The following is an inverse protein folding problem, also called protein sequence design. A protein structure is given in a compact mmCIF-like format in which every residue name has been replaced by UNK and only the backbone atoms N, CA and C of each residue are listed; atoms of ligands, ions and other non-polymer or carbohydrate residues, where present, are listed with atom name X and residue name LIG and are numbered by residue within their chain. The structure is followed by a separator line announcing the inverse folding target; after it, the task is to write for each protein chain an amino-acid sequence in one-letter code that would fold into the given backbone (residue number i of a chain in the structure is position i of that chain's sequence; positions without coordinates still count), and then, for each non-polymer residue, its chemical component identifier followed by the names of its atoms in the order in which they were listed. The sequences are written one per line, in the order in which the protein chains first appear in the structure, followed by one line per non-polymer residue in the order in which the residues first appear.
data_IF_506005199984
#
_entry.id   IF_506005199984
#
_cell.length_a   1.000
_cell.length_b   1.000
_cell.length_c   1.000
_cell.angle_alpha   90.00
_cell.angle_beta   90.00
_cell.angle_gamma   90.00
#
_symmetry.space_group_name_H-M   'P 1'
#
loop_
_entity.id
_entity.type
_entity.pdbx_description
1 polymer ?
#
# COMPACT_ATOMS: atom_id res chain seq x y z
N UNK A 1 -25.81 8.89 -0.38
CA UNK A 1 -23.86 8.57 0.36
C UNK A 1 -23.75 9.80 -0.76
N UNK A 2 -23.21 10.86 -0.65
CA UNK A 2 -22.44 12.08 -1.68
C UNK A 2 -21.41 11.23 -2.39
N UNK A 3 -21.43 11.48 -3.90
CA UNK A 3 -20.42 11.95 -4.16
C UNK A 3 -19.78 12.60 -3.97
N UNK A 4 -18.04 12.43 -3.54
CA UNK A 4 -17.26 13.56 -3.88
C UNK A 4 -16.91 13.94 -5.12
N UNK A 5 -17.54 14.77 -6.04
CA UNK A 5 -18.12 14.56 -7.28
C UNK A 5 -16.81 15.58 -7.25
N UNK A 6 -15.29 15.23 -7.57
CA UNK A 6 -14.02 15.81 -7.86
C UNK A 6 -14.76 16.71 -8.56
N UNK A 7 -14.15 18.12 -8.49
CA UNK A 7 -13.93 18.86 -9.59
C UNK A 7 -13.61 18.76 -11.17
N UNK A 8 -12.98 17.25 -11.34
CA UNK A 8 -12.44 16.77 -12.50
C UNK A 8 -13.92 16.91 -13.67
N UNK A 9 -13.33 17.39 -14.54
CA UNK A 9 -14.92 17.20 -15.79
C UNK A 9 -15.26 15.44 -16.02
N UNK A 10 -16.75 15.15 -16.15
CA UNK A 10 -16.68 14.01 -16.67
C UNK A 10 -15.73 13.35 -17.73
N UNK A 11 -15.33 12.07 -17.68
CA UNK A 11 -14.38 11.15 -18.25
C UNK A 11 -12.98 11.83 -17.58
N UNK A 12 -12.91 11.76 -16.58
CA UNK A 12 -11.65 12.42 -16.02
C UNK A 12 -11.04 11.64 -14.89
N UNK A 13 -10.67 10.70 -14.67
CA UNK A 13 -10.02 10.10 -13.60
C UNK A 13 -8.50 10.76 -12.86
N UNK A 14 -8.76 10.37 -11.54
CA UNK A 14 -7.32 10.28 -10.98
C UNK A 14 -6.57 9.20 -11.27
N UNK A 15 -5.42 9.48 -11.90
CA UNK A 15 -4.57 8.27 -12.65
C UNK A 15 -3.14 8.42 -12.37
N UNK A 16 -2.50 9.09 -11.63
CA UNK A 16 -1.13 9.87 -10.62
C UNK A 16 -0.03 8.68 -11.54
N UNK A 17 0.96 8.74 -12.28
CA UNK A 17 2.19 8.07 -12.50
C UNK A 17 2.86 8.05 -10.84
N UNK A 18 4.00 7.36 -10.46
CA UNK A 18 4.49 7.26 -9.47
C UNK A 18 5.66 8.82 -9.24
N UNK A 19 5.79 9.13 -10.48
CA UNK A 19 6.93 10.58 -10.83
C UNK A 19 5.86 11.34 -10.86
N UNK A 20 4.76 11.66 -10.69
CA UNK A 20 3.27 12.53 -10.44
C UNK A 20 2.99 12.52 -8.71
N UNK A 21 3.06 11.35 -8.56
CA UNK A 21 2.87 11.24 -6.73
C UNK A 21 4.24 11.93 -5.86
N UNK A 22 5.16 12.16 -6.71
CA UNK A 22 6.34 12.58 -6.00
C UNK A 22 6.26 14.03 -5.88
N UNK A 23 6.65 14.24 -7.34
CA UNK A 23 7.02 15.38 -7.73
C UNK A 23 6.16 16.70 -7.78
N UNK A 24 4.83 15.81 -8.47
CA UNK A 24 3.36 17.30 -8.07
C UNK A 24 3.14 16.94 -6.89
N UNK A 25 2.47 16.47 -5.89
CA UNK A 25 1.70 15.70 -4.90
C UNK A 25 2.97 16.25 -3.48
N UNK A 26 3.31 15.29 -3.46
CA UNK A 26 4.21 14.77 -2.21
C UNK A 26 5.65 15.96 -2.14
N UNK A 27 6.28 16.66 -3.13
CA UNK A 27 6.94 17.86 -2.93
C UNK A 27 6.56 18.74 -2.58
N UNK A 28 5.00 19.14 -3.12
CA UNK A 28 4.73 20.73 -2.62
C UNK A 28 4.04 20.41 -1.28
N UNK A 29 3.48 19.14 -1.17
CA UNK A 29 2.86 19.20 0.30
C UNK A 29 4.01 19.19 1.42
N UNK A 30 5.37 18.52 1.08
CA UNK A 30 6.20 19.01 2.38
C UNK A 30 6.80 19.99 2.29
N UNK A 31 6.82 20.59 1.50
CA UNK A 31 6.84 22.23 0.72
C UNK A 31 5.85 22.94 1.52
N UNK A 32 4.95 22.63 1.98
CA UNK A 32 3.74 23.53 2.36
C UNK A 32 3.13 24.66 0.98
N UNK A 33 3.27 23.55 -0.34
CA UNK A 33 2.87 24.60 -1.33
C UNK A 33 1.64 24.63 -1.38
N UNK A 34 0.92 25.57 -2.22
CA UNK A 34 -0.20 25.15 -2.61
C UNK A 34 -0.25 24.49 -4.26
N UNK A 35 -1.13 22.93 -3.80
CA UNK A 35 -1.54 21.77 -4.90
C UNK A 35 -2.94 22.03 -5.45
N UNK A 36 -2.78 22.16 -7.03
CA UNK A 36 -4.07 21.82 -7.83
C UNK A 36 -4.62 21.34 -8.89
N UNK A 37 -5.35 19.97 -8.51
CA UNK A 37 -6.71 19.90 -7.93
C UNK A 37 -5.59 19.50 -6.21
N UNK A 38 -6.21 19.85 -4.79
CA UNK A 38 -6.18 19.67 -3.80
C UNK A 38 -7.05 18.53 -3.46
N UNK A 39 -6.57 17.40 -3.53
CA UNK A 39 -8.17 16.59 -3.17
C UNK A 39 -7.16 15.17 -2.78
N UNK A 40 -5.98 15.21 -2.52
CA UNK A 40 -5.21 14.78 -1.42
C UNK A 40 -5.65 15.11 0.00
N UNK A 41 -6.13 14.14 1.00
CA UNK A 41 -6.13 15.00 2.33
C UNK A 41 -4.94 14.45 2.90
N UNK A 42 -4.99 15.03 4.44
CA UNK A 42 -4.12 14.59 5.46
C UNK A 42 -4.76 13.50 6.35
N UNK A 43 -3.88 12.60 6.21
CA UNK A 43 -4.66 11.42 7.44
C UNK A 43 -3.51 10.71 8.38
N UNK A 44 -3.73 10.46 9.62
CA UNK A 44 -3.42 9.95 10.27
C UNK A 44 -3.23 8.34 10.20
N UNK A 45 -3.13 7.17 9.03
CA UNK A 45 -3.54 6.01 8.90
C UNK A 45 -3.44 5.21 9.79
N UNK A 46 -2.14 5.42 10.97
CA UNK A 46 -1.92 4.30 11.65
C UNK A 46 -3.55 4.88 13.11
N UNK A 47 -4.15 5.83 13.01
CA UNK A 47 -5.22 6.03 13.90
C UNK A 47 -6.29 4.99 13.23
N UNK A 48 -5.99 4.66 12.06
CA UNK A 48 -7.46 3.54 11.43
C UNK A 48 -7.39 2.71 10.85
N UNK A 49 -8.20 1.90 10.85
CA UNK A 49 -8.36 0.72 9.84
C UNK A 49 -8.41 0.82 8.46
N UNK A 50 -7.81 0.10 7.69
CA UNK A 50 -7.58 -0.22 6.12
C UNK A 50 -9.75 -0.21 5.72
N UNK A 51 -9.97 -0.91 6.26
CA UNK A 51 -11.67 -0.29 5.56
C UNK A 51 -12.30 0.76 5.87
N UNK A 52 -11.74 1.41 6.81
CA UNK A 52 -12.18 2.58 7.56
C UNK A 52 -12.17 3.99 6.38
N UNK A 53 -10.68 3.63 5.63
CA UNK A 53 -10.68 4.51 4.99
C UNK A 53 -11.62 5.23 4.03
N UNK A 54 -12.44 5.04 3.43
CA UNK A 54 -13.68 5.08 2.46
C UNK A 54 -14.19 5.97 3.19
N UNK A 55 -14.13 6.51 4.16
CA UNK A 55 -14.75 7.79 5.36
C UNK A 55 -14.14 8.77 4.37
N UNK A 56 -12.37 8.48 4.91
CA UNK A 56 -11.36 9.51 5.23
C UNK A 56 -10.69 9.66 4.26
N UNK A 57 -10.26 8.72 3.47
CA UNK A 57 -9.49 9.05 2.42
C UNK A 57 -9.76 8.99 0.62
N UNK A 58 -8.88 10.14 -0.26
CA UNK A 58 -9.62 10.10 -1.32
C UNK A 58 -9.47 8.89 -2.14
N UNK A 59 -10.66 8.74 -2.59
CA UNK A 59 -10.87 7.30 -3.36
C UNK A 59 -10.85 7.69 -5.25
N UNK A 60 -10.30 7.20 -5.85
CA UNK A 60 -10.05 6.72 -7.36
C UNK A 60 -9.87 5.78 -7.84
N UNK A 61 -10.60 4.75 -8.41
CA UNK A 61 -9.77 4.09 -9.53
C UNK A 61 -9.86 2.40 -8.05
N UNK A 62 -10.69 2.36 -6.95
CA UNK A 62 -10.65 1.69 -6.38
C UNK A 62 -9.53 1.41 -4.78
N UNK A 63 -9.01 2.48 -5.07
CA UNK A 63 -7.16 3.04 -4.28
C UNK A 63 -7.81 4.24 -3.95
N UNK A 64 -7.12 4.30 -2.42
CA UNK A 64 -7.63 5.51 -1.64
C UNK A 64 -5.99 5.82 -1.35
N UNK A 65 -5.99 7.31 -1.41
CA UNK A 65 -4.92 8.43 -1.51
C UNK A 65 -4.45 9.25 -0.14
N UNK A 66 -4.26 9.30 0.33
CA UNK A 66 -4.01 10.35 1.38
C UNK A 66 -2.33 11.11 1.80
N UNK A 67 -2.06 12.15 2.51
CA UNK A 67 -0.55 12.30 3.12
C UNK A 67 -0.72 11.95 4.05
N UNK A 68 0.56 11.12 5.17
CA UNK A 68 0.84 10.68 6.33
C UNK A 68 2.04 11.29 7.03
N UNK A 69 2.55 11.32 7.82
CA UNK A 69 3.87 11.14 8.72
C UNK A 69 4.49 10.07 8.95
N UNK A 70 5.34 9.67 8.25
CA UNK A 70 6.00 8.69 8.24
C UNK A 70 6.20 8.23 10.12
N UNK A 71 5.91 6.87 10.54
CA UNK A 71 6.20 6.45 12.21
C UNK A 71 7.12 5.09 11.79
N UNK A 72 7.74 4.98 12.76
CA UNK A 72 8.12 3.54 13.01
C UNK A 72 6.99 2.37 13.49
N UNK A 73 6.10 3.04 14.61
CA UNK A 73 5.09 2.46 14.97
C UNK A 73 3.76 2.27 14.08
N UNK A 74 3.55 1.41 13.25
CA UNK A 74 2.73 1.12 12.18
C UNK A 74 1.29 0.53 12.79
N UNK A 75 0.82 0.48 14.13
CA UNK A 75 -0.38 -0.36 14.82
C UNK A 75 -1.36 0.36 14.56
N UNK A 76 -2.78 0.19 14.31
CA UNK A 76 -4.12 0.60 13.96
C UNK A 76 -4.85 -0.37 15.30
N UNK A 77 -5.93 -0.01 15.25
CA UNK A 77 -6.91 -0.46 16.48
C UNK A 77 -6.99 -1.75 16.60
N UNK A 78 -7.08 -2.48 15.45
CA UNK A 78 -7.67 -3.71 14.89
C UNK A 78 -6.31 -4.50 14.10
N UNK A 79 -5.02 -4.10 13.98
CA UNK A 79 -4.23 -4.56 13.44
C UNK A 79 -2.80 -3.88 12.95
N UNK A 80 -1.68 -3.69 12.09
CA UNK A 80 -0.60 -3.09 12.00
C UNK A 80 -0.09 -3.25 10.50
N UNK A 81 0.35 -2.65 10.25
CA UNK A 81 0.80 -2.48 8.74
C UNK A 81 2.34 -2.60 8.79
N UNK A 82 2.62 -3.65 8.17
CA UNK A 82 3.97 -4.44 8.15
C UNK A 82 4.94 -4.19 6.87
N UNK A 83 5.82 -3.44 6.92
CA UNK A 83 6.64 -3.74 5.47
C UNK A 83 7.03 -5.09 4.86
N UNK A 84 6.86 -5.13 3.46
CA UNK A 84 7.16 -6.49 2.82
C UNK A 84 8.67 -6.42 2.82
N UNK A 85 9.53 -5.23 2.99
CA UNK A 85 11.00 -5.02 2.71
C UNK A 85 11.01 -5.11 1.25
N UNK A 86 10.11 -4.82 0.46
CA UNK A 86 10.43 -4.59 -1.13
C UNK A 86 10.24 -3.03 -0.90
N UNK A 87 11.47 -2.39 -2.26
CA UNK A 87 11.64 -0.77 -2.44
C UNK A 87 11.55 -0.73 -3.61
N UNK A 88 11.24 0.23 -4.15
CA UNK A 88 11.39 0.61 -5.90
C UNK A 88 11.83 1.83 -5.81
N UNK A 89 12.86 2.12 -6.41
CA UNK A 89 13.57 3.84 -6.67
C UNK A 89 12.46 4.40 -7.77
N UNK A 90 11.92 5.48 -7.31
CA UNK A 90 11.52 6.20 -8.04
C UNK A 90 12.26 7.07 -9.15
N UNK A 91 12.20 7.67 -10.50
CA UNK A 91 13.00 8.01 -11.15
C UNK A 91 12.20 8.82 -11.95
N UNK A 92 12.56 10.49 -12.56
CA UNK A 92 11.60 11.12 -13.45
C UNK A 92 12.04 10.89 -14.97
N UNK A 93 11.04 11.03 -15.83
CA UNK A 93 11.60 10.81 -17.18
C UNK A 93 13.27 11.35 -17.47
N UNK A 94 13.75 12.41 -16.52
CA UNK A 94 14.93 12.79 -17.19
C UNK A 94 15.98 11.82 -16.53
N UNK A 95 15.79 10.94 -15.73
CA UNK A 95 16.60 9.96 -15.05
C UNK A 95 17.35 10.33 -13.52
N UNK A 96 16.63 11.68 -12.84
CA UNK A 96 17.05 11.53 -11.76
C UNK A 96 16.22 11.21 -11.15
N UNK A 97 16.70 10.48 -9.74
CA UNK A 97 15.72 9.51 -8.80
C UNK A 97 15.35 10.79 -7.76
N UNK A 98 14.02 10.63 -7.87
CA UNK A 98 12.91 11.60 -6.91
C UNK A 98 11.96 10.97 -5.50
N UNK A 99 12.52 9.63 -5.49
CA UNK A 99 11.89 9.12 -4.16
C UNK A 99 12.15 7.58 -4.12
N UNK A 100 11.36 7.25 -3.14
CA UNK A 100 11.41 5.54 -3.29
C UNK A 100 10.08 5.16 -2.47
N UNK A 101 9.54 4.02 -3.48
CA UNK A 101 8.47 3.79 -2.90
C UNK A 101 8.54 2.00 -2.13
N UNK A 102 8.12 2.12 -0.75
CA UNK A 102 7.86 0.99 -0.06
C UNK A 102 6.63 0.51 -0.08
N UNK A 103 6.17 -1.26 -0.33
CA UNK A 103 5.10 -1.80 0.04
C UNK A 103 5.08 -2.48 1.81
N UNK A 104 3.46 -2.31 1.74
CA UNK A 104 3.09 -2.89 3.35
C UNK A 104 1.79 -3.38 3.14
N UNK A 105 1.86 -4.49 4.30
CA UNK A 105 0.68 -5.48 3.44
C UNK A 105 -0.04 -5.41 5.24
N UNK A 106 -1.31 -5.35 5.42
CA UNK A 106 -2.25 -4.95 6.71
C UNK A 106 -2.37 -6.49 7.17
N UNK A 107 -1.88 -6.52 8.76
CA UNK A 107 -1.92 -7.80 9.34
C UNK A 107 -3.39 -7.27 9.85
N UNK A 108 -4.66 -8.04 10.36
CA UNK A 108 -5.67 -7.64 11.17
C UNK A 108 -6.61 -8.72 11.49
N UNK A 109 -7.87 -8.89 12.54
CA UNK A 109 -8.47 -9.67 12.99
C UNK A 109 -8.79 -11.02 11.49
N UNK A 110 -9.19 -12.14 11.60
CA UNK A 110 -9.50 -12.64 10.38
C UNK A 110 -11.09 -12.00 9.61
N UNK A 111 -11.85 -11.83 10.65
CA UNK A 111 -13.09 -11.28 10.47
C UNK A 111 -13.16 -10.07 11.15
N UNK A 112 -13.33 -8.82 10.17
CA UNK A 112 -13.53 -7.90 10.68
C UNK A 112 -14.45 -7.21 10.91
N UNK A 113 -15.94 -8.11 11.82
CA UNK A 113 -16.99 -7.97 12.38
C UNK A 113 -16.48 -8.95 13.32
N UNK A 114 -15.85 -9.79 13.74
CA UNK A 114 -15.65 -10.78 14.80
C UNK A 114 -14.28 -10.72 15.56
N UNK A 115 -13.83 -10.06 16.60
CA UNK A 115 -12.77 -10.07 17.55
C UNK A 115 -12.47 -11.38 17.79
N UNK A 116 -11.21 -12.08 17.35
CA UNK A 116 -10.64 -13.37 17.46
C UNK A 116 -10.39 -13.43 18.70
N UNK A 117 -10.60 -14.04 19.64
CA UNK A 117 -10.33 -14.72 20.98
C UNK A 117 -9.31 -15.12 21.03
N UNK A 118 -8.36 -15.68 20.41
CA UNK A 118 -6.84 -16.02 20.21
C UNK A 118 -5.88 -14.86 19.97
N UNK A 119 -5.94 -14.10 19.95
CA UNK A 119 -5.48 -12.52 19.83
C UNK A 119 -4.25 -12.52 18.58
N UNK A 120 -4.57 -13.76 17.57
CA UNK A 120 -3.77 -13.87 16.20
C UNK A 120 -3.97 -13.17 15.47
N UNK A 121 -2.87 -12.28 14.64
CA UNK A 121 -3.20 -11.49 13.47
C UNK A 121 -3.01 -12.06 12.33
N UNK A 122 -3.65 -12.17 11.45
CA UNK A 122 -3.62 -13.00 9.67
C UNK A 122 -3.44 -11.83 8.93
N UNK A 123 -2.53 -12.36 7.95
CA UNK A 123 -2.33 -11.37 7.00
C UNK A 123 -3.66 -11.02 5.96
N UNK A 124 -4.12 -10.05 5.92
CA UNK A 124 -5.17 -9.21 4.96
C UNK A 124 -4.67 -9.14 3.59
N UNK A 125 -5.82 -8.83 2.56
CA UNK A 125 -5.60 -8.44 1.21
C UNK A 125 -5.35 -7.28 0.97
N UNK A 126 -5.12 -6.02 2.08
CA UNK A 126 -5.13 -4.97 2.23
C UNK A 126 -3.41 -4.35 1.87
N UNK A 127 -3.35 -3.91 0.79
CA UNK A 127 -2.11 -3.01 0.68
C UNK A 127 -1.95 -2.19 0.29
N UNK A 128 -0.36 -1.57 1.08
CA UNK A 128 0.10 -0.27 0.42
C UNK A 128 0.84 -0.01 0.10
N UNK A 129 0.91 1.29 -0.65
CA UNK A 129 2.26 1.55 -1.29
C UNK A 129 2.59 3.05 -0.72
N UNK A 130 3.35 3.33 0.26
CA UNK A 130 4.07 4.47 1.11
C UNK A 130 5.00 4.84 0.05
N UNK A 131 5.10 6.18 -0.37
CA UNK A 131 5.63 7.24 -1.03
C UNK A 131 6.89 8.33 -0.35
N UNK A 132 7.50 8.09 -0.46
CA UNK A 132 9.19 8.96 0.26
C UNK A 132 9.88 9.55 -1.12
N UNK A 133 10.21 10.64 -0.27
CA UNK A 133 11.40 11.89 -0.93
C UNK A 133 12.30 11.51 -0.58
N UNK A 134 13.47 11.69 -1.96
CA UNK A 134 14.53 11.27 -1.81
C UNK A 134 15.02 12.29 -0.65
N UNK A 135 16.00 11.63 0.20
CA UNK A 135 16.68 12.81 0.99
C UNK A 135 18.11 13.12 0.62
N UNK A 136 18.41 14.32 0.86
CA UNK A 136 19.87 14.34 0.32
C UNK A 136 20.81 13.93 1.23
N UNK A 137 21.40 13.15 1.41
CA UNK A 137 22.32 12.47 1.78
C UNK A 137 23.12 12.93 2.84
N UNK A 138 22.19 13.40 4.24
CA UNK A 138 22.65 14.68 4.96
C UNK A 138 22.63 13.32 6.32
N UNK A 139 23.55 13.35 7.23
CA UNK A 139 23.44 12.53 8.38
C UNK A 139 22.38 12.82 9.37
N UNK A 140 21.50 12.28 9.35
CA UNK A 140 20.76 12.24 11.29
C UNK A 140 19.94 10.95 10.90
N UNK A 141 20.13 9.93 11.10
CA UNK A 141 18.99 8.79 11.54
C UNK A 141 18.18 8.93 12.42
N UNK A 142 17.96 10.29 12.81
CA UNK A 142 17.00 10.18 14.14
C UNK A 142 15.86 10.82 13.69
N UNK A 143 15.66 11.14 12.82
CA UNK A 143 14.15 12.18 12.57
C UNK A 143 13.69 11.48 11.32
N UNK A 144 13.54 9.95 11.15
CA UNK A 144 12.83 9.11 10.09
C UNK A 144 11.26 9.33 10.97
N UNK A 145 10.92 9.66 12.02
CA UNK A 145 9.74 10.15 12.44
C UNK A 145 9.58 11.77 11.77
N UNK A 146 7.90 11.60 11.43
CA UNK A 146 7.76 12.92 10.90
C UNK A 146 7.96 13.45 9.59
N UNK A 147 8.61 12.81 8.82
CA UNK A 147 8.69 13.02 7.72
C UNK A 147 7.49 12.79 6.57
N UNK A 148 6.87 13.88 5.81
CA UNK A 148 5.85 13.54 4.89
C UNK A 148 5.93 12.71 3.64
N UNK A 149 4.69 11.62 3.87
CA UNK A 149 4.79 10.46 3.37
C UNK A 149 3.00 10.17 2.18
N UNK A 150 3.42 9.93 1.14
CA UNK A 150 1.77 9.64 0.59
C UNK A 150 1.72 8.53 0.27
N UNK A 151 0.68 7.66 0.80
CA UNK A 151 0.15 6.63 1.09
C UNK A 151 -0.88 6.46 -0.40
N UNK A 152 -1.19 5.12 -1.07
CA UNK A 152 -2.04 4.45 -1.57
C UNK A 152 -2.30 3.24 -1.11
N UNK A 153 -3.15 3.37 -0.86
CA UNK A 153 -4.61 1.88 -0.07
C UNK A 153 -5.09 1.50 -1.45
N UNK A 154 -4.79 -0.20 -1.46
CA UNK A 154 -6.25 -0.76 -2.18
C UNK A 154 -6.40 -2.19 -1.52
N UNK A 155 -7.73 -3.13 -1.78
CA UNK A 155 -7.61 -3.72 -1.50
C UNK A 155 -7.02 -4.88 -2.81
N UNK A 156 -6.21 -5.60 -2.87
CA UNK A 156 -5.31 -6.82 -3.70
C UNK A 156 -6.61 -7.94 -3.47
N UNK A 157 -7.09 -8.33 -4.87
CA UNK A 157 -7.92 -9.11 -5.30
C UNK A 157 -6.29 -10.77 -5.15
N UNK A 158 -6.69 -11.01 -3.70
CA UNK A 158 -5.88 -12.53 -3.77
C UNK A 158 -6.42 -13.45 -4.63
N UNK A 159 -7.92 -13.48 -5.19
CA UNK A 159 -8.82 -14.17 -5.78
C UNK A 159 -8.76 -14.52 -7.13
N UNK A 160 -8.08 -13.75 -7.95
CA UNK A 160 -7.78 -14.61 -9.51
C UNK A 160 -7.56 -15.33 -9.47
N UNK A 161 -6.95 -15.44 -8.70
CA UNK A 161 -6.01 -17.20 -8.32
C UNK A 161 -7.44 -18.27 -8.25
N UNK A 162 -8.25 -18.15 -8.90
CA UNK A 162 -9.40 -19.32 -8.80
C UNK A 162 -9.11 -20.03 -10.28
N UNK A 163 -8.14 -20.86 -10.11
CA UNK A 163 -7.53 -22.01 -10.56
C UNK A 163 -6.57 -22.31 -9.80
N UNK A 164 -7.26 -22.68 -7.98
CA UNK A 164 -6.52 -23.88 -7.45
C UNK A 164 -7.00 -25.14 -7.79
N UNK A 165 -6.87 -25.49 -8.86
CA UNK A 165 -7.15 -26.72 -9.63
C UNK A 165 -6.13 -27.34 -10.89
N UNK A 166 -5.35 -26.19 -11.35
CA UNK A 166 -4.89 -26.39 -12.47
C UNK A 166 -3.61 -27.28 -12.07
N UNK A 167 -2.60 -26.86 -11.14
CA UNK A 167 -1.72 -27.64 -10.87
C UNK A 167 -1.72 -29.57 -10.23
N UNK A 168 -3.08 -29.08 -10.71
CA UNK A 168 -2.70 -31.35 -10.13
C UNK A 168 -3.05 -31.94 -11.53
N UNK A 169 -3.28 -31.12 -12.36
CA UNK A 169 -4.05 -32.19 -14.12
C UNK A 169 -3.09 -31.52 -15.00
N UNK A 170 -2.09 -30.29 -15.21
CA UNK A 170 -1.16 -30.04 -16.55
C UNK A 170 0.16 -30.46 -16.27
N UNK A 171 0.86 -31.55 -16.21
CA UNK A 171 2.26 -32.11 -16.16
C UNK A 171 2.39 -32.10 -17.89
N UNK A 172 1.66 -30.97 -18.84
CA UNK A 172 2.04 -30.79 -19.81
C UNK A 172 0.87 -29.36 -20.72
N UNK A 173 1.59 -28.21 -20.55
CA UNK A 173 1.34 -27.29 -21.66
C UNK A 173 2.22 -26.01 -20.68
N UNK A 174 2.83 -25.47 -21.68
CA UNK A 174 3.21 -23.97 -21.63
C UNK A 174 2.50 -22.77 -22.29
N UNK A 175 1.62 -22.01 -21.08
CA UNK A 175 1.10 -20.85 -21.42
C UNK A 175 1.60 -20.48 -20.31
N UNK A 176 2.20 -19.28 -20.66
CA UNK A 176 2.65 -17.56 -19.93
C UNK A 176 1.49 -16.82 -19.07
N UNK A 177 1.09 -17.02 -17.71
CA UNK A 177 0.53 -16.07 -17.50
C UNK A 177 1.55 -15.59 -16.78
N UNK A 178 1.81 -14.16 -16.75
CA UNK A 178 3.12 -13.47 -16.17
C UNK A 178 2.29 -12.72 -14.55
N UNK A 179 2.37 -13.83 -13.45
CA UNK A 179 1.82 -12.95 -12.56
C UNK A 179 2.85 -11.58 -11.79
N UNK A 180 2.05 -10.63 -11.49
CA UNK A 180 2.27 -9.16 -10.91
C UNK A 180 3.44 -9.38 -9.92
N UNK A 181 4.44 -9.12 -9.84
CA UNK A 181 5.64 -9.54 -8.90
C UNK A 181 5.28 -9.65 -7.44
N UNK A 182 4.21 -8.35 -7.29
CA UNK A 182 3.22 -8.94 -6.22
C UNK A 182 2.89 -9.73 -5.76
N UNK A 183 2.19 -10.23 -6.61
CA UNK A 183 1.58 -11.72 -6.75
C UNK A 183 2.45 -12.81 -6.31
N UNK A 184 3.43 -13.04 -6.96
CA UNK A 184 4.83 -13.96 -6.89
C UNK A 184 5.29 -13.73 -5.35
N UNK A 185 5.04 -12.88 -4.49
CA UNK A 185 5.86 -12.23 -3.41
C UNK A 185 4.91 -12.72 -1.90
N UNK A 186 3.57 -12.52 -2.31
CA UNK A 186 2.18 -12.74 -1.64
C UNK A 186 2.42 -14.16 -1.59
N UNK A 187 2.56 -15.21 -2.47
CA UNK A 187 2.67 -16.69 -2.81
C UNK A 187 3.53 -17.14 -2.22
N UNK A 188 5.02 -16.58 -2.22
CA UNK A 188 6.15 -17.01 -2.02
C UNK A 188 6.02 -16.98 -0.06
N UNK A 189 5.42 -16.06 0.65
CA UNK A 189 5.46 -15.97 1.62
C UNK A 189 4.45 -17.10 2.61
N UNK A 190 3.72 -17.05 1.79
CA UNK A 190 2.84 -18.53 2.64
C UNK A 190 3.44 -19.66 2.69
N UNK A 191 4.57 -19.83 1.66
CA UNK A 191 4.89 -20.84 1.71
C UNK A 191 5.97 -21.04 2.85
N UNK A 192 6.36 -20.16 3.65
CA UNK A 192 6.98 -20.64 4.80
C UNK A 192 6.22 -21.10 6.28
N UNK A 193 5.07 -21.16 5.78
CA UNK A 193 4.55 -21.67 7.50
C UNK A 193 4.07 -22.99 7.12
N UNK A 194 4.90 -24.25 6.86
CA UNK A 194 4.58 -25.13 6.91
C UNK A 194 6.02 -26.28 7.64
N UNK A 195 6.48 -25.63 8.78
CA UNK A 195 7.09 -26.34 9.52
C UNK A 195 7.01 -26.01 10.95
N UNK A 196 6.41 -25.94 11.28
CA UNK A 196 6.29 -26.18 13.08
C UNK A 196 6.47 -27.76 13.23
N UNK A 197 7.07 -28.95 13.61
CA UNK A 197 7.45 -29.87 13.75
C UNK A 197 7.43 -29.87 15.32
N UNK A 198 6.09 -29.83 16.41
CA UNK A 198 6.10 -30.21 17.38
C UNK A 198 7.21 -31.24 18.21
N UNK A 199 7.85 -31.66 18.53
CA UNK A 199 8.57 -32.31 19.16
C UNK A 199 8.00 -33.63 20.56
N UNK A 200 7.51 -34.53 20.43
CA UNK A 200 6.96 -35.25 21.07
C UNK A 200 6.99 -35.72 22.25
#
# INVERSE_FOLDING_TARGET
MGDQKLGLPPGFEFDPTDEELIVYFLCRRAASLPCYPNIIPDLDIYAADPWELSEKAFLSKREWYFFSRSRQDRSTRRGFWKEIGLNEPIFTSNGNEVGLKNYLVFYGDQDHNHDHEDGSKVQTNWAMEEYHLLKPNSQVQDDINDEWVLCRVHEANIVDSQDRDYCRRSSNVSDGVELSYLDEIYCSMDDEQDEITFPN
#
